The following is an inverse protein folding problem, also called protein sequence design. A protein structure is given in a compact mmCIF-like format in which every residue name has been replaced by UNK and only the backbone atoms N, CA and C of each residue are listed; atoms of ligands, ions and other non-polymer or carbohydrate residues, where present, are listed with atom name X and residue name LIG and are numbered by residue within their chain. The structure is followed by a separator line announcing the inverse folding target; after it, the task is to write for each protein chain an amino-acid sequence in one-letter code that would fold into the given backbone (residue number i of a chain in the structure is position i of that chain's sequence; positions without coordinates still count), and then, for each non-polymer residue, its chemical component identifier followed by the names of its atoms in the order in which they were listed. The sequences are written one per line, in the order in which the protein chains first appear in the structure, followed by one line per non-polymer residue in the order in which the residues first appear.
data_IF_474114197550
#
_entry.id   IF_474114197550
#
_cell.length_a   1.000
_cell.length_b   1.000
_cell.length_c   1.000
_cell.angle_alpha   90.00
_cell.angle_beta   90.00
_cell.angle_gamma   90.00
#
_symmetry.space_group_name_H-M   'P 1'
#
loop_
_entity.id
_entity.type
_entity.pdbx_description
1 polymer ?
#
# COMPACT_ATOMS: atom_id res chain seq x y z
N UNK A 1 -3.58 -8.65 26.34
CA UNK A 1 -2.55 -7.13 26.49
C UNK A 1 -2.07 -7.25 25.34
N UNK A 2 -0.87 -8.43 25.25
CA UNK A 2 0.43 -8.50 24.47
C UNK A 2 -0.24 -8.92 23.27
N UNK A 3 -1.27 -9.74 22.98
CA UNK A 3 -1.47 -10.22 21.08
C UNK A 3 -2.14 -8.71 20.71
N UNK A 4 -2.61 -7.57 21.31
CA UNK A 4 -3.58 -6.31 21.07
C UNK A 4 -2.45 -5.45 20.46
N UNK A 5 -0.86 -5.47 22.13
CA UNK A 5 -0.17 -5.00 21.79
C UNK A 5 0.86 -4.87 20.17
N UNK A 6 1.31 -6.46 20.11
CA UNK A 6 1.56 -6.72 18.97
C UNK A 6 1.22 -6.35 18.01
N UNK A 7 -0.06 -6.51 17.62
CA UNK A 7 -0.91 -6.27 15.99
C UNK A 7 -0.42 -5.24 16.18
N UNK A 8 -0.58 -3.84 16.75
CA UNK A 8 -0.71 -2.86 16.49
C UNK A 8 0.62 -2.18 16.32
N UNK A 9 1.77 -2.88 16.63
CA UNK A 9 3.27 -2.06 16.30
C UNK A 9 3.45 -3.48 14.80
N UNK A 10 3.18 -4.26 14.38
CA UNK A 10 3.30 -4.59 13.04
C UNK A 10 2.23 -3.91 12.35
N UNK A 11 0.88 -3.68 12.72
CA UNK A 11 -0.05 -2.79 11.69
C UNK A 11 0.96 -1.42 11.63
N UNK A 12 1.34 -0.58 12.78
CA UNK A 12 2.26 0.47 12.82
C UNK A 12 3.50 0.43 11.72
N UNK A 13 4.45 -0.48 12.02
CA UNK A 13 5.44 -1.09 10.82
C UNK A 13 5.04 -1.06 9.61
N UNK A 14 4.15 -2.13 9.26
CA UNK A 14 3.55 -1.97 7.70
C UNK A 14 3.02 -0.83 6.96
N UNK A 15 2.34 0.16 7.97
CA UNK A 15 2.08 1.21 7.43
C UNK A 15 3.59 2.54 7.15
N UNK A 16 4.36 2.22 7.98
CA UNK A 16 5.48 3.49 7.86
C UNK A 16 6.33 2.51 7.11
N UNK A 17 6.83 1.82 6.57
CA UNK A 17 7.16 0.62 5.46
C UNK A 17 6.03 1.18 4.54
N UNK A 18 5.30 1.31 4.06
CA UNK A 18 4.00 1.40 3.05
C UNK A 18 4.43 2.85 2.33
N UNK A 19 4.84 3.73 3.31
CA UNK A 19 4.51 4.98 3.36
C UNK A 19 6.03 5.48 2.74
N UNK A 20 7.04 5.12 3.64
CA UNK A 20 8.46 5.01 3.02
C UNK A 20 8.67 4.72 1.94
N UNK A 21 8.09 3.45 1.08
CA UNK A 21 8.61 3.08 0.17
C UNK A 21 7.94 3.90 -1.31
N UNK A 22 6.45 4.69 -0.87
CA UNK A 22 5.15 5.66 -1.37
C UNK A 22 6.60 6.69 -1.76
N UNK A 23 7.26 6.92 -0.77
CA UNK A 23 8.01 8.75 -0.91
C UNK A 23 9.20 8.07 -1.87
N UNK A 24 9.49 6.91 -1.88
CA UNK A 24 10.97 6.94 -2.36
C UNK A 24 10.46 6.80 -4.00
N UNK A 25 9.56 6.00 -3.98
CA UNK A 25 8.75 6.02 -5.55
C UNK A 25 8.21 7.51 -6.31
N UNK A 26 7.48 8.05 -5.22
CA UNK A 26 7.34 9.20 -5.66
C UNK A 26 8.40 10.37 -5.84
N UNK A 27 9.40 10.45 -4.98
CA UNK A 27 11.11 11.41 -5.56
C UNK A 27 11.73 11.06 -7.04
N UNK A 28 11.44 9.56 -6.89
CA UNK A 28 12.01 8.96 -8.31
C UNK A 28 10.76 9.12 -9.40
N UNK A 29 9.45 9.31 -9.25
CA UNK A 29 8.86 10.06 -10.34
C UNK A 29 8.71 11.34 -10.33
N UNK A 30 8.50 12.24 -9.64
CA UNK A 30 9.07 13.52 -9.62
C UNK A 30 10.49 13.87 -9.95
N UNK A 31 11.55 13.42 -10.30
CA UNK A 31 12.71 13.34 -10.92
C UNK A 31 12.93 12.66 -12.29
N UNK A 32 11.74 11.98 -12.75
CA UNK A 32 11.76 11.67 -13.92
C UNK A 32 11.22 12.92 -15.03
N UNK A 33 12.09 12.95 -15.87
CA UNK A 33 11.86 14.63 -16.98
C UNK A 33 11.52 13.74 -18.27
N UNK A 34 11.03 12.50 -18.06
CA UNK A 34 10.25 12.33 -19.76
C UNK A 34 8.93 12.12 -19.40
N UNK A 35 8.46 11.88 -17.97
CA UNK A 35 7.46 12.12 -17.67
C UNK A 35 6.21 13.63 -17.36
N UNK A 36 5.15 14.18 -18.55
CA UNK A 36 4.97 14.89 -18.28
C UNK A 36 4.25 15.69 -16.99
N UNK A 37 3.93 16.53 -16.93
CA UNK A 37 2.88 16.46 -15.30
C UNK A 37 1.76 15.87 -14.84
N UNK A 38 1.27 15.42 -16.01
CA UNK A 38 -0.07 14.65 -15.82
C UNK A 38 0.10 13.36 -15.72
N UNK A 39 1.59 12.84 -16.18
CA UNK A 39 2.16 11.88 -15.90
C UNK A 39 2.32 11.03 -14.65
N UNK A 40 3.24 12.11 -14.38
CA UNK A 40 3.64 12.13 -12.95
C UNK A 40 1.97 12.10 -11.64
N UNK A 41 1.09 13.20 -12.12
CA UNK A 41 0.39 13.04 -10.54
C UNK A 41 -0.52 11.72 -11.04
N UNK A 42 -0.78 10.78 -12.37
CA UNK A 42 -1.25 9.90 -12.31
C UNK A 42 -0.19 8.39 -11.75
N UNK A 43 0.95 8.57 -11.34
CA UNK A 43 1.28 7.62 -11.23
C UNK A 43 1.29 7.63 -9.49
N UNK A 44 1.62 9.29 -9.16
CA UNK A 44 1.48 9.29 -7.17
C UNK A 44 0.51 8.32 -7.22
N UNK A 45 -0.56 8.24 -7.76
CA UNK A 45 -2.02 8.33 -7.22
C UNK A 45 -2.11 6.92 -7.66
N UNK A 46 -1.60 5.92 -8.41
CA UNK A 46 -1.60 4.64 -8.95
C UNK A 46 -1.18 3.83 -7.76
N UNK A 47 0.01 4.24 -7.91
CA UNK A 47 1.19 3.97 -6.41
C UNK A 47 0.35 3.97 -5.10
N UNK A 48 -0.48 5.07 -4.70
CA UNK A 48 -1.73 4.69 -3.25
C UNK A 48 -2.26 4.21 -3.61
N UNK A 49 -3.03 4.01 -4.67
CA UNK A 49 -4.46 3.14 -4.73
C UNK A 49 -4.55 1.79 -4.99
N UNK A 50 -3.03 0.98 -5.74
CA UNK A 50 -2.93 -0.12 -6.20
C UNK A 50 -2.72 -1.10 -4.93
N UNK A 51 -1.67 -0.74 -3.86
CA UNK A 51 -1.62 -1.54 -2.99
C UNK A 51 -2.59 -1.66 -2.03
N UNK A 52 -3.56 -0.78 -1.99
CA UNK A 52 -4.90 -0.71 -1.26
C UNK A 52 -6.15 -1.24 -1.65
N UNK A 53 -6.18 -1.15 -2.96
CA UNK A 53 -7.03 -2.30 -3.94
C UNK A 53 -6.55 -3.73 -3.67
N UNK A 54 -5.04 -3.93 -3.49
CA UNK A 54 -4.98 -5.43 -3.70
C UNK A 54 -4.99 -5.66 -2.35
N UNK A 55 -4.69 -5.23 -1.21
CA UNK A 55 -5.31 -5.19 0.09
C UNK A 55 -7.17 -6.00 0.38
N UNK A 56 -8.08 -4.60 -0.34
CA UNK A 56 -9.29 -5.26 -0.80
C UNK A 56 -9.40 -6.79 -1.33
N UNK A 57 -9.30 -7.01 -2.52
CA UNK A 57 -9.37 -8.15 -3.14
C UNK A 57 -8.86 -8.86 -2.27
N UNK A 58 -7.75 -8.82 -1.67
CA UNK A 58 -7.21 -10.05 -0.56
C UNK A 58 -8.62 -10.47 0.23
N UNK A 59 -8.78 -9.61 0.91
CA UNK A 59 -9.81 -9.47 1.73
C UNK A 59 -11.05 -10.00 1.71
N UNK A 60 -11.80 -9.49 0.53
CA UNK A 60 -12.82 -10.39 -0.16
C UNK A 60 -12.12 -11.87 -0.68
N UNK A 61 -11.19 -12.05 -1.21
CA UNK A 61 -10.79 -13.42 -1.43
C UNK A 61 -10.85 -13.98 -0.24
N UNK A 62 -10.04 -13.92 1.01
CA UNK A 62 -10.43 -14.52 2.68
C UNK A 62 -11.88 -14.41 2.80
N UNK A 63 -12.70 -13.53 2.92
CA UNK A 63 -14.00 -13.44 3.24
C UNK A 63 -14.87 -14.67 2.22
N UNK A 64 -14.73 -14.71 1.25
CA UNK A 64 -15.35 -15.76 0.53
C UNK A 64 -14.95 -17.32 0.23
N UNK A 65 -13.45 -17.41 0.99
CA UNK A 65 -13.05 -18.71 1.05
C UNK A 65 -14.11 -19.49 2.16
N UNK A 66 -14.34 -20.74 2.02
CA UNK A 66 -15.26 -21.89 2.85
C UNK A 66 -14.20 -22.21 3.83
N UNK A 67 -14.38 -22.05 5.27
CA UNK A 67 -13.66 -22.06 6.47
C UNK A 67 -14.24 -23.86 6.29
N UNK A 68 -13.15 -25.00 5.49
CA UNK A 68 -13.41 -26.24 6.03
C UNK A 68 -12.81 -26.33 7.33
N UNK A 69 -13.70 -26.80 7.99
CA UNK A 69 -13.66 -27.22 9.37
C UNK A 69 -12.85 -28.47 9.69
#
# INVERSE_FOLDING_TARGET
MLAYTSGMLLATAALVTWIFVWLLVAVRVLRRHDLGVGGKVLWLIAILVVPVLGLFVYFMWDAARPRSA
#
